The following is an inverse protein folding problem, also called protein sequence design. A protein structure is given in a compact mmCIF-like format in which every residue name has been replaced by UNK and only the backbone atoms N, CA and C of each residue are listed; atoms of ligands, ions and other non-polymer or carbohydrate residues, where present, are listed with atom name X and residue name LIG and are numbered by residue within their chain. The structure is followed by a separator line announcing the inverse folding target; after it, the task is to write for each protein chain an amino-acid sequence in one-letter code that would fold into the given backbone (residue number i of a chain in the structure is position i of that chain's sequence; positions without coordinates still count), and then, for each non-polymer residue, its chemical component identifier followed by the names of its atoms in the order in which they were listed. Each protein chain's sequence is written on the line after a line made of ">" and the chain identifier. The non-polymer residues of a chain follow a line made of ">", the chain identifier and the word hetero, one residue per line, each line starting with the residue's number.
data_IF_953560320056
#
_entry.id   IF_953560320056
#
_cell.length_a   1.000
_cell.length_b   1.000
_cell.length_c   1.000
_cell.angle_alpha   90.00
_cell.angle_beta   90.00
_cell.angle_gamma   90.00
#
_symmetry.space_group_name_H-M   'P 1'
#
loop_
_entity.id
_entity.type
_entity.pdbx_description
1 polymer ?
#
# COMPACT_ATOMS: atom_id res chain seq x y z
N UNK A 1 13.56 -8.58 30.37
CA UNK A 1 13.75 -8.39 29.85
C UNK A 1 13.01 -8.66 28.81
N UNK A 2 13.48 -8.05 28.45
CA UNK A 2 13.09 -7.77 28.10
C UNK A 2 12.98 -7.30 27.07
N UNK A 3 12.58 -7.24 26.43
CA UNK A 3 12.08 -6.91 25.75
C UNK A 3 12.55 -6.57 24.64
N UNK A 4 12.03 -6.60 24.42
CA UNK A 4 11.40 -6.42 23.28
C UNK A 4 11.23 -6.25 22.45
N UNK A 5 11.40 -5.80 21.90
CA UNK A 5 10.44 -5.38 21.72
C UNK A 5 10.44 -4.83 20.42
N UNK A 6 10.90 -4.77 20.44
CA UNK A 6 10.58 -4.66 19.97
C UNK A 6 10.08 -4.18 19.10
N UNK A 7 9.88 -4.35 18.86
CA UNK A 7 9.94 -3.60 18.65
C UNK A 7 9.62 -3.31 17.76
N UNK A 8 9.68 -3.67 17.84
CA UNK A 8 8.84 -3.72 17.32
C UNK A 8 8.67 -3.51 17.03
N UNK A 9 8.69 -3.26 17.70
CA UNK A 9 7.48 -3.14 16.95
C UNK A 9 7.38 -2.58 16.52
N UNK A 10 7.48 -2.25 16.33
CA UNK A 10 6.88 -2.28 15.71
C UNK A 10 5.93 -1.60 15.11
N UNK A 11 6.74 -1.42 15.38
CA UNK A 11 6.01 -0.05 14.67
C UNK A 11 5.17 -0.34 13.71
N UNK A 12 4.35 -0.99 14.21
CA UNK A 12 3.54 -1.56 13.33
C UNK A 12 2.01 -1.04 13.88
N UNK A 13 1.65 0.38 13.40
CA UNK A 13 0.97 1.43 14.00
C UNK A 13 -0.40 0.51 14.57
N UNK A 14 -0.75 1.03 15.46
CA UNK A 14 -1.77 0.15 16.39
C UNK A 14 -2.84 0.25 15.88
N UNK A 15 -3.35 1.01 15.25
CA UNK A 15 -4.30 0.34 14.08
C UNK A 15 -4.42 -0.83 13.06
N UNK A 16 -2.97 -1.06 12.66
CA UNK A 16 -2.71 -2.00 11.70
C UNK A 16 -3.14 -3.75 12.63
N UNK A 17 -4.06 -3.90 11.99
CA UNK A 17 -4.17 -5.65 12.69
C UNK A 17 -3.95 -6.45 11.51
N UNK A 18 -3.11 -6.21 11.02
CA UNK A 18 -2.76 -7.04 9.59
C UNK A 18 -1.09 -7.07 8.94
N UNK A 19 -0.57 -7.68 8.54
CA UNK A 19 1.19 -7.77 8.01
C UNK A 19 0.68 -7.90 6.36
N UNK A 20 0.98 -6.95 5.92
CA UNK A 20 0.45 -6.78 3.95
C UNK A 20 2.34 -7.05 3.33
N UNK A 21 2.37 -7.71 2.79
CA UNK A 21 3.87 -7.97 1.84
C UNK A 21 3.97 -7.96 1.02
N UNK A 22 4.75 -7.27 0.27
CA UNK A 22 5.30 -7.66 -1.08
C UNK A 22 6.84 -8.55 -1.39
N UNK A 23 6.52 -9.50 -2.28
CA UNK A 23 7.69 -10.46 -1.86
C UNK A 23 9.25 -10.27 -2.53
N UNK A 24 9.23 -8.75 -3.37
CA UNK A 24 10.27 -7.97 -3.66
C UNK A 24 10.16 -7.10 -4.10
N UNK A 25 11.27 -6.15 -4.47
CA UNK A 25 11.17 -4.39 -4.64
C UNK A 25 10.66 -4.26 -6.26
N UNK A 26 11.08 -5.32 -6.93
CA UNK A 26 10.28 -5.65 -8.55
C UNK A 26 8.55 -5.47 -8.43
N UNK A 27 8.50 -6.34 -7.69
CA UNK A 27 7.01 -6.68 -7.72
C UNK A 27 6.14 -5.38 -7.09
N UNK A 28 6.85 -4.87 -5.99
CA UNK A 28 6.27 -3.78 -5.28
C UNK A 28 6.16 -2.40 -6.50
N UNK A 29 7.28 -2.47 -7.16
CA UNK A 29 7.19 -1.38 -7.95
C UNK A 29 6.49 -1.62 -9.52
N UNK A 30 6.40 -2.46 -9.47
CA UNK A 30 5.31 -2.70 -10.67
C UNK A 30 4.03 -2.85 -10.30
N UNK A 31 3.52 -3.28 -9.20
CA UNK A 31 2.33 -2.91 -8.27
C UNK A 31 1.77 -1.27 -8.45
N UNK A 32 2.73 -0.62 -7.76
CA UNK A 32 2.53 0.65 -7.63
C UNK A 32 2.16 1.13 -8.48
N UNK A 33 2.79 0.98 -9.81
CA UNK A 33 3.05 2.02 -11.26
C UNK A 33 1.55 1.62 -11.91
N UNK A 34 1.12 0.19 -11.83
CA UNK A 34 -0.04 -0.30 -12.08
C UNK A 34 -0.81 0.12 -11.67
N UNK A 35 -1.04 0.64 -9.91
CA UNK A 35 -2.14 0.95 -9.49
C UNK A 35 -2.05 2.79 -9.79
N UNK A 36 -1.48 3.38 -10.01
CA UNK A 36 -1.00 4.54 -10.64
C UNK A 36 -1.46 5.04 -11.66
N UNK A 37 -1.28 4.08 -12.29
CA UNK A 37 -1.69 3.77 -13.96
C UNK A 37 -3.02 3.41 -13.98
N UNK A 38 -3.50 2.68 -13.48
CA UNK A 38 -5.04 2.39 -13.76
C UNK A 38 -6.28 3.44 -13.69
N UNK A 39 -5.73 4.46 -12.17
CA UNK A 39 -6.08 5.42 -11.66
C UNK A 39 -5.77 6.90 -11.76
N UNK A 40 -5.30 6.72 -13.53
CA UNK A 40 -4.92 8.27 -14.04
C UNK A 40 -6.22 9.66 -13.84
N UNK A 41 -7.41 8.92 -14.35
CA UNK A 41 -7.98 9.73 -14.36
C UNK A 41 -9.11 10.42 -12.47
N UNK A 42 -8.99 9.65 -12.04
CA UNK A 42 -9.13 9.81 -10.26
C UNK A 42 -8.16 10.67 -9.66
N UNK A 43 -6.66 10.10 -10.07
CA UNK A 43 -5.78 11.22 -9.51
C UNK A 43 -5.99 12.74 -10.44
N UNK A 44 -5.97 12.25 -11.73
CA UNK A 44 -6.06 14.30 -12.21
C UNK A 44 -7.09 15.11 -11.72
N UNK A 45 -8.45 14.32 -11.57
CA UNK A 45 -9.46 14.91 -10.81
C UNK A 45 -9.16 15.33 -9.46
N UNK A 46 -8.44 14.37 -8.67
CA UNK A 46 -7.96 15.05 -7.27
C UNK A 46 -7.33 15.55 -7.20
N UNK A 47 -6.36 16.02 -8.39
CA UNK A 47 -5.39 17.71 -8.42
C UNK A 47 -6.30 18.13 -8.71
N UNK A 48 -7.11 18.38 -9.47
CA UNK A 48 -7.15 19.71 -9.99
C UNK A 48 -8.73 20.30 -9.12
N UNK A 49 -9.79 19.20 -8.67
CA UNK A 49 -10.66 19.74 -7.71
C UNK A 49 -10.77 19.13 -6.21
N UNK A 50 -9.71 18.42 -5.87
CA UNK A 50 -9.92 18.03 -4.54
C UNK A 50 -9.07 19.08 -3.18
N UNK A 51 -9.06 19.59 -2.21
CA UNK A 51 -7.97 20.30 -1.52
C UNK A 51 -7.46 19.05 -0.59
N UNK A 52 -7.68 17.71 -0.58
CA UNK A 52 -7.43 16.43 0.38
C UNK A 52 -5.80 16.39 0.17
N UNK A 53 -5.29 16.14 0.88
CA UNK A 53 -4.06 16.04 1.33
C UNK A 53 -3.50 14.65 0.22
N UNK A 54 -4.21 13.89 0.76
CA UNK A 54 -3.85 12.37 0.56
C UNK A 54 -5.30 11.50 -0.21
N UNK A 55 -4.69 10.85 -1.07
CA UNK A 55 -5.64 9.88 -2.10
C UNK A 55 -5.40 8.52 -2.13
N UNK A 56 -6.43 7.51 -1.72
CA UNK A 56 -6.08 6.55 -1.54
C UNK A 56 -6.99 5.64 -2.95
N UNK A 57 -5.78 4.94 -4.01
CA UNK A 57 -6.30 4.47 -4.94
C UNK A 57 -5.41 2.73 -5.15
N UNK A 58 -6.53 2.30 -5.81
CA UNK A 58 -6.23 0.58 -5.72
C UNK A 58 -6.77 0.06 -6.91
N UNK A 59 -5.77 -1.15 -7.00
CA UNK A 59 -5.99 -2.09 -8.44
C UNK A 59 -5.94 -3.59 -7.84
N UNK A 60 -6.56 -4.59 -8.95
CA UNK A 60 -6.30 -5.71 -8.55
C UNK A 60 -6.70 -6.75 -9.86
N UNK A 61 -5.46 -7.44 -9.66
CA UNK A 61 -4.99 -8.31 -11.17
C UNK A 61 -5.82 -9.90 -10.82
N UNK A 62 -6.91 -10.14 -11.01
CA UNK A 62 -7.59 -11.81 -10.54
C UNK A 62 -6.85 -12.71 -11.46
N UNK A 63 -6.40 -12.27 -12.99
CA UNK A 63 -5.74 -13.35 -13.56
C UNK A 63 -4.02 -13.12 -13.88
N UNK A 64 -3.93 -12.93 -12.84
CA UNK A 64 -2.60 -12.65 -12.93
C UNK A 64 -2.05 -13.83 -12.00
N UNK A 65 -0.91 -14.49 -12.88
CA UNK A 65 -0.42 -16.26 -12.48
C UNK A 65 0.09 -15.82 -10.85
N UNK A 66 0.53 -14.77 -10.73
CA UNK A 66 1.47 -14.95 -9.73
C UNK A 66 0.81 -14.24 -8.52
N UNK A 67 0.49 -14.10 -7.35
CA UNK A 67 -0.04 -13.22 -6.60
C UNK A 67 1.10 -11.73 -6.26
N UNK A 68 0.84 -10.85 -6.36
CA UNK A 68 1.77 -9.85 -5.72
C UNK A 68 1.78 -9.46 -4.45
N UNK A 69 1.17 -10.64 -3.65
CA UNK A 69 1.94 -10.40 -2.06
C UNK A 69 1.42 -10.92 -1.32
N UNK A 70 1.54 -10.66 0.17
CA UNK A 70 0.39 -11.66 0.75
C UNK A 70 0.11 -11.02 2.04
N UNK A 71 -0.91 -11.65 2.66
CA UNK A 71 -1.60 -10.69 4.15
C UNK A 71 -1.61 -11.40 5.02
N UNK A 72 -1.43 -11.59 6.03
CA UNK A 72 -1.83 -11.84 7.44
C UNK A 72 -2.26 -10.96 8.42
N UNK A 73 -3.51 -11.38 8.47
CA UNK A 73 -4.24 -10.48 9.74
C UNK A 73 -4.04 -11.16 11.19
N UNK A 74 -4.49 -10.42 12.05
CA UNK A 74 -3.79 -10.45 13.48
C UNK A 74 -4.86 -11.66 14.14
N UNK A 75 -6.41 -12.11 13.13
CA UNK A 75 -7.21 -13.28 13.50
C UNK A 75 -6.06 -14.27 13.15
N UNK A 76 -5.94 -14.52 11.70
CA UNK A 76 -4.92 -15.16 10.87
C UNK A 76 -3.84 -15.51 11.56
N UNK A 77 -3.38 -14.99 12.31
CA UNK A 77 -1.82 -14.97 12.72
C UNK A 77 -2.27 -15.49 14.11
N UNK A 78 -3.48 -15.31 14.87
CA UNK A 78 -3.57 -15.60 16.47
C UNK A 78 -4.22 -17.39 16.49
N UNK A 79 -4.87 -17.72 15.09
CA UNK A 79 -5.42 -19.06 15.06
C UNK A 79 -4.11 -19.86 14.02
N UNK A 80 -3.08 -19.44 14.40
CA UNK A 80 -2.14 -20.57 12.93
C UNK A 80 -1.99 -20.39 12.13
N UNK A 81 -2.28 -19.64 11.27
CA UNK A 81 -3.00 -19.64 9.70
C UNK A 81 -1.69 -18.87 9.45
N UNK A 82 -1.16 -19.27 7.80
CA UNK A 82 -0.69 -18.71 7.15
C UNK A 82 -0.89 -17.54 6.35
N UNK A 83 0.17 -16.67 5.97
CA UNK A 83 -0.39 -15.43 4.95
C UNK A 83 -1.20 -16.12 3.80
N UNK A 84 -1.95 -15.50 3.36
CA UNK A 84 -2.74 -16.10 2.36
C UNK A 84 -2.15 -15.04 1.01
N UNK A 85 -2.10 -15.32 -0.12
CA UNK A 85 -1.61 -14.64 -1.46
C UNK A 85 -2.65 -13.99 -1.66
N UNK A 86 -2.60 -12.38 -2.53
CA UNK A 86 -3.17 -11.65 -2.70
C UNK A 86 -3.09 -10.93 -4.34
N UNK A 87 -4.02 -10.71 -4.81
CA UNK A 87 -3.44 -10.02 -6.57
C UNK A 87 -4.11 -8.49 -6.54
N UNK A 88 -4.14 -7.79 -5.28
CA UNK A 88 -4.33 -6.49 -5.31
C UNK A 88 -3.61 -5.86 -4.84
N UNK A 89 -3.54 -4.42 -4.75
CA UNK A 89 -2.41 -3.28 -4.26
C UNK A 89 -3.49 -2.43 -3.53
N UNK A 90 -2.48 -1.56 -2.67
CA UNK A 90 -3.23 -0.14 -2.70
C UNK A 90 -2.14 0.62 -2.15
N UNK A 91 -2.48 1.90 -2.62
CA UNK A 91 -1.41 3.04 -2.56
C UNK A 91 -1.96 4.42 -2.24
N UNK A 92 -1.67 4.86 -1.59
CA UNK A 92 -2.00 6.37 -1.06
C UNK A 92 -0.63 7.39 -1.57
N UNK A 93 -0.93 8.32 -1.81
CA UNK A 93 -0.75 9.10 -3.04
C UNK A 93 -0.81 10.46 -2.00
N UNK A 94 0.92 11.26 -1.96
CA UNK A 94 0.17 12.46 -1.16
C UNK A 94 0.93 14.27 -1.81
N UNK A 95 -0.48 14.61 -1.97
CA UNK A 95 0.44 16.39 -2.49
C UNK A 95 1.95 16.47 -1.95
N UNK A 96 2.80 17.23 -2.47
CA UNK A 96 3.82 18.14 -2.75
C UNK A 96 3.31 18.96 -2.06
N UNK A 97 4.46 19.77 -1.05
CA UNK A 97 4.70 20.79 -0.42
C UNK A 97 4.48 21.86 -1.27
N UNK A 98 3.68 23.25 -1.30
CA UNK A 98 3.64 24.04 -1.69
C UNK A 98 5.37 24.62 -1.88
N UNK A 99 6.43 24.46 -1.16
CA UNK A 99 7.46 25.08 -1.50
C UNK A 99 8.63 23.74 -2.08
N UNK A 100 7.82 22.59 -2.64
CA UNK A 100 8.75 21.93 -3.10
C UNK A 100 9.02 21.89 -4.76
N UNK A 101 9.96 21.35 -5.59
CA UNK A 101 10.49 21.72 -6.83
C UNK A 101 8.93 21.04 -7.83
N UNK A 102 8.29 21.74 -8.69
CA UNK A 102 7.29 20.84 -8.87
C UNK A 102 7.20 20.06 -10.23
N UNK A 103 8.46 19.30 -10.08
CA UNK A 103 8.74 18.04 -11.09
C UNK A 103 7.60 17.18 -10.68
N UNK A 104 6.92 16.93 -9.98
CA UNK A 104 5.84 15.92 -9.35
C UNK A 104 5.17 16.63 -8.07
N UNK A 105 3.92 16.60 -9.02
CA UNK A 105 2.44 17.32 -8.11
C UNK A 105 2.04 16.20 -6.95
N UNK A 106 2.40 14.82 -6.84
CA UNK A 106 2.06 13.71 -5.67
C UNK A 106 3.56 12.96 -5.56
N UNK A 107 3.60 12.67 -4.11
CA UNK A 107 5.04 11.13 -3.84
C UNK A 107 3.63 10.03 -3.68
N UNK A 108 4.16 8.58 -3.41
CA UNK A 108 3.84 7.77 -2.87
C UNK A 108 4.22 7.73 -1.78
N UNK A 109 2.75 7.87 -0.75
CA UNK A 109 3.19 8.01 0.74
C UNK A 109 2.96 6.24 0.95
N UNK A 110 2.53 5.51 0.56
CA UNK A 110 2.23 4.40 0.83
C UNK A 110 2.01 3.22 -0.19
N UNK A 111 2.35 1.71 -0.25
CA UNK A 111 1.80 1.09 -0.78
C UNK A 111 1.49 -0.27 -0.40
N UNK A 112 0.77 -1.02 -0.49
CA UNK A 112 0.77 -2.45 0.33
C UNK A 112 -0.11 -3.14 -0.48
N UNK A 113 0.02 -4.49 -0.69
CA UNK A 113 -0.94 -5.61 -1.49
C UNK A 113 -2.16 -5.60 -0.25
N UNK A 114 -3.38 -5.87 -1.14
CA UNK A 114 -4.32 -5.65 -0.35
C UNK A 114 -5.15 -6.75 -0.87
N UNK A 115 -6.57 -7.33 0.05
CA UNK A 115 -7.43 -8.59 -0.80
C UNK A 115 -8.74 -7.52 -0.69
N UNK A 116 -8.94 -7.47 -2.22
CA UNK A 116 -9.94 -7.05 -2.05
C UNK A 116 -11.09 -7.83 -2.78
#
# INVERSE_FOLDING_TARGET
>A
MTTPPAPSASPVPARADRAATFPDRVTAQWATQQVIALNEQVIHRWLAQSTRQRLVIEAAWPSRPDPVGTLLTTGMALAGQEPIPVRAARVVLRRTGSGEPEAHPFTVHSSLPVDL
#
